data_IF_573350467424
#
_entry.id   IF_573350467424
#
_cell.length_a   1.000
_cell.length_b   1.000
_cell.length_c   1.000
_cell.angle_alpha   90.00
_cell.angle_beta   90.00
_cell.angle_gamma   90.00
#
_symmetry.space_group_name_H-M   'P 1'
#
loop_
_entity.id
_entity.type
_entity.pdbx_description
1 polymer ?
#
# COMPACT_ATOMS: atom_id res chain seq x y z
N UNK A 1 -13.81 -35.18 -8.10
CA UNK A 1 -12.89 -34.52 -7.64
C UNK A 1 -11.84 -35.02 -8.19
N UNK A 2 -11.16 -33.97 -8.72
CA UNK A 2 -9.82 -34.28 -9.21
C UNK A 2 -8.66 -34.54 -8.86
N UNK A 3 -7.88 -35.36 -8.63
CA UNK A 3 -6.80 -36.08 -8.24
C UNK A 3 -5.49 -35.16 -8.13
N UNK A 4 -5.87 -34.34 -8.99
CA UNK A 4 -4.23 -33.33 -9.03
C UNK A 4 -4.41 -32.32 -8.13
N UNK A 5 -2.58 -32.21 -7.31
CA UNK A 5 -2.91 -31.40 -6.49
C UNK A 5 -3.04 -29.85 -6.57
N UNK A 6 -3.39 -29.31 -5.37
CA UNK A 6 -3.96 -27.80 -5.39
C UNK A 6 -2.81 -27.43 -5.37
N UNK A 7 -2.24 -26.20 -6.21
CA UNK A 7 -1.31 -25.96 -6.43
C UNK A 7 -1.02 -24.77 -4.83
N UNK A 8 -0.10 -25.04 -4.71
CA UNK A 8 0.82 -23.81 -3.54
C UNK A 8 1.18 -22.08 -4.08
N UNK A 9 0.91 -21.58 -3.31
CA UNK A 9 1.48 -20.00 -4.08
C UNK A 9 2.39 -19.51 -4.18
N UNK A 10 2.85 -18.52 -4.97
CA UNK A 10 4.25 -17.44 -5.00
C UNK A 10 4.79 -17.27 -3.69
N UNK A 11 5.60 -17.94 -2.83
CA UNK A 11 6.47 -17.88 -2.29
C UNK A 11 7.84 -17.30 -2.64
N UNK A 12 8.81 -16.56 -1.50
CA UNK A 12 9.80 -16.02 -0.68
C UNK A 12 10.47 -17.23 -1.28
N UNK A 13 12.16 -17.38 -2.02
CA UNK A 13 12.52 -18.54 -2.35
C UNK A 13 13.14 -19.78 -0.88
N UNK A 14 12.99 -18.71 0.18
CA UNK A 14 13.43 -19.54 1.31
C UNK A 14 12.44 -20.42 2.30
N UNK A 15 10.99 -19.36 2.00
CA UNK A 15 9.81 -20.01 2.14
C UNK A 15 9.12 -21.57 1.22
N UNK A 16 9.75 -21.21 -0.15
CA UNK A 16 9.46 -22.27 -1.47
C UNK A 16 9.98 -23.36 -1.00
N UNK A 17 11.82 -23.15 -0.44
CA UNK A 17 12.73 -24.56 -0.09
C UNK A 17 12.27 -25.53 1.51
N UNK A 18 11.62 -24.26 2.20
CA UNK A 18 10.71 -24.43 3.44
C UNK A 18 9.96 -25.67 3.19
N UNK A 19 9.30 -25.61 2.53
CA UNK A 19 7.87 -26.32 2.30
C UNK A 19 8.62 -27.60 1.08
N UNK A 20 9.24 -27.52 0.19
CA UNK A 20 9.70 -29.06 -0.53
C UNK A 20 10.94 -29.37 0.79
N UNK A 21 11.45 -28.87 1.55
CA UNK A 21 12.05 -30.07 2.67
C UNK A 21 11.40 -30.94 3.37
N UNK A 22 9.93 -29.84 3.94
CA UNK A 22 8.92 -30.52 4.65
C UNK A 22 8.06 -31.41 3.80
N UNK A 23 8.54 -32.08 2.78
CA UNK A 23 7.56 -32.25 1.97
C UNK A 23 6.11 -32.33 1.54
N UNK A 24 5.98 -30.48 1.72
CA UNK A 24 4.39 -29.87 1.61
C UNK A 24 4.93 -29.34 -0.11
N UNK A 25 3.54 -29.98 -1.04
CA UNK A 25 3.67 -29.77 -2.56
C UNK A 25 2.15 -29.20 -2.99
N UNK A 26 0.96 -30.01 -2.20
CA UNK A 26 -0.04 -29.48 -2.40
C UNK A 26 -1.03 -28.47 -0.91
N UNK A 27 -1.29 -27.55 -1.82
CA UNK A 27 -1.90 -26.82 -0.17
C UNK A 27 -2.77 -27.37 0.52
N UNK A 28 -3.48 -28.56 0.08
CA UNK A 28 -4.23 -29.21 1.02
C UNK A 28 -4.02 -29.84 2.13
N UNK A 29 -2.40 -30.05 2.03
CA UNK A 29 -1.80 -30.41 3.11
C UNK A 29 -1.46 -29.45 4.81
N UNK A 30 -1.92 -28.23 4.12
CA UNK A 30 -2.14 -27.42 5.29
C UNK A 30 -3.19 -27.39 5.85
N UNK A 31 -4.55 -28.03 5.25
CA UNK A 31 -6.10 -28.39 5.84
C UNK A 31 -5.83 -28.49 7.31
N UNK A 32 -6.46 -27.57 8.42
CA UNK A 32 -6.52 -28.12 9.64
C UNK A 32 -5.06 -28.23 10.43
N UNK A 33 -3.87 -28.00 9.72
CA UNK A 33 -2.84 -27.84 9.86
C UNK A 33 -2.48 -26.57 11.54
N UNK A 34 -2.31 -26.62 12.24
CA UNK A 34 -2.25 -25.14 13.32
C UNK A 34 -1.02 -24.59 13.10
N UNK A 35 -1.10 -23.28 12.79
CA UNK A 35 -0.44 -22.19 12.45
C UNK A 35 1.05 -22.07 12.93
N UNK A 36 0.97 -22.35 14.18
CA UNK A 36 2.39 -22.09 14.98
C UNK A 36 3.12 -23.57 14.35
N UNK A 37 2.38 -24.25 13.77
CA UNK A 37 3.32 -25.66 13.64
C UNK A 37 4.40 -25.31 11.90
N UNK A 38 3.27 -24.46 10.92
CA UNK A 38 3.59 -23.92 10.21
C UNK A 38 4.50 -22.62 10.23
N UNK A 39 4.32 -22.00 11.22
CA UNK A 39 5.83 -20.85 11.64
C UNK A 39 7.15 -21.70 12.09
N UNK A 40 6.85 -22.93 12.67
CA UNK A 40 8.11 -23.33 12.91
C UNK A 40 8.86 -23.71 11.53
N UNK A 41 8.31 -24.12 10.22
CA UNK A 41 9.48 -24.65 9.36
C UNK A 41 10.13 -22.94 8.86
N UNK A 42 11.68 -23.40 9.23
CA UNK A 42 12.63 -22.69 8.55
C UNK A 42 12.28 -22.05 7.72
N UNK A 43 11.75 -20.61 7.21
CA UNK A 43 12.14 -19.89 6.54
C UNK A 43 10.19 -19.82 5.79
N UNK A 44 9.45 -19.38 6.96
CA UNK A 44 8.11 -18.98 6.91
C UNK A 44 7.52 -18.06 8.07
N UNK A 45 7.73 -17.07 7.85
CA UNK A 45 7.03 -16.08 8.73
C UNK A 45 6.27 -15.30 8.54
N UNK A 46 5.62 -14.40 9.35
CA UNK A 46 4.36 -14.03 9.42
C UNK A 46 3.80 -13.67 7.99
N UNK A 47 4.35 -13.33 7.24
CA UNK A 47 4.04 -12.73 5.53
C UNK A 47 3.95 -13.52 4.62
N UNK A 48 4.71 -14.72 5.02
CA UNK A 48 4.28 -16.32 4.10
C UNK A 48 2.98 -16.76 4.41
N UNK A 49 2.93 -17.16 5.45
CA UNK A 49 2.02 -17.60 6.19
C UNK A 49 0.29 -16.82 6.05
N UNK A 50 0.61 -15.34 5.87
CA UNK A 50 -0.62 -14.65 5.24
C UNK A 50 -0.86 -15.28 3.90
N UNK A 51 0.23 -14.89 2.81
CA UNK A 51 0.08 -15.34 1.43
C UNK A 51 -1.08 -16.98 1.56
N UNK A 52 -0.19 -17.63 2.58
CA UNK A 52 -0.91 -19.22 2.86
C UNK A 52 -2.27 -19.30 3.46
N UNK A 53 -2.47 -18.60 4.06
CA UNK A 53 -3.91 -18.30 4.35
C UNK A 53 -5.09 -17.93 3.54
N UNK A 54 -4.56 -16.73 2.59
CA UNK A 54 -5.49 -16.44 1.64
C UNK A 54 -5.80 -17.51 0.33
N UNK A 55 -4.37 -18.19 0.27
CA UNK A 55 -5.21 -19.35 -0.73
C UNK A 55 -5.81 -20.45 -0.21
N UNK A 56 -5.25 -20.52 1.04
CA UNK A 56 -6.49 -22.05 1.97
C UNK A 56 -7.94 -21.56 1.75
N UNK A 57 -7.93 -20.07 2.17
CA UNK A 57 -9.28 -19.43 1.96
C UNK A 57 -9.89 -19.77 0.90
N UNK A 58 -9.09 -19.15 -0.58
CA UNK A 58 -9.53 -19.12 -1.77
C UNK A 58 -10.14 -20.93 -2.34
N UNK A 59 -9.76 -21.53 -1.42
CA UNK A 59 -9.89 -23.12 -1.91
C UNK A 59 -10.95 -23.35 -0.74
N UNK A 60 -11.44 -22.70 0.26
CA UNK A 60 -12.56 -23.25 1.08
C UNK A 60 -11.36 -23.95 2.26
N UNK A 61 -10.56 -23.93 2.03
CA UNK A 61 -9.59 -24.72 3.51
C UNK A 61 -8.87 -23.86 4.52
N UNK A 62 -8.78 -24.03 5.83
CA UNK A 62 -8.17 -23.20 6.67
C UNK A 62 -7.30 -24.05 7.63
N UNK A 63 -6.43 -23.06 8.48
CA UNK A 63 -5.77 -23.60 9.13
C UNK A 63 -6.32 -23.65 10.68
N UNK A 64 -5.72 -24.25 11.84
CA UNK A 64 -6.30 -24.69 12.53
C UNK A 64 -5.39 -23.52 13.81
N UNK A 65 -6.04 -23.19 14.77
CA UNK A 65 -5.59 -22.47 16.33
C UNK A 65 -4.87 -21.09 15.63
N UNK A 66 -5.53 -20.43 15.04
CA UNK A 66 -4.67 -18.99 14.33
C UNK A 66 -3.99 -18.43 15.51
N UNK A 67 -2.67 -18.17 15.60
CA UNK A 67 -2.10 -17.39 16.07
C UNK A 67 -1.94 -15.90 15.89
N UNK A 68 -2.25 -15.38 16.69
CA UNK A 68 -2.51 -13.76 17.12
C UNK A 68 -1.11 -13.00 16.31
N UNK A 69 -1.75 -12.26 15.19
CA UNK A 69 -0.88 -11.21 14.60
C UNK A 69 -0.30 -10.75 15.40
N UNK A 70 1.40 -10.65 14.54
CA UNK A 70 2.26 -9.63 15.37
C UNK A 70 1.59 -8.23 15.57
N UNK A 71 1.48 -7.43 16.35
CA UNK A 71 1.49 -5.96 16.15
C UNK A 71 2.43 -5.71 15.51
N UNK A 72 1.97 -4.36 14.48
CA UNK A 72 2.61 -3.64 13.25
C UNK A 72 3.82 -3.06 14.21
N UNK A 73 5.16 -3.40 13.47
CA UNK A 73 6.47 -2.91 14.39
C UNK A 73 6.77 -1.91 13.40
N UNK A 74 5.73 -1.29 12.21
CA UNK A 74 6.12 -0.01 11.62
C UNK A 74 7.49 -0.08 10.52
N UNK A 75 8.30 -1.21 10.28
CA UNK A 75 8.98 -0.84 9.55
C UNK A 75 9.32 -0.84 8.72
N UNK A 76 7.98 -0.89 7.44
CA UNK A 76 7.67 -0.70 6.20
C UNK A 76 6.59 0.18 5.77
N UNK A 77 6.02 0.81 6.66
CA UNK A 77 4.37 1.45 6.45
C UNK A 77 4.69 2.61 5.85
N UNK A 78 5.37 2.97 4.48
CA UNK A 78 5.81 4.40 4.58
C UNK A 78 4.86 5.27 4.02
N UNK A 79 3.63 5.03 4.40
CA UNK A 79 2.51 6.33 4.99
C UNK A 79 1.81 5.59 5.84
N UNK A 80 2.28 5.08 7.14
CA UNK A 80 1.71 5.08 8.61
C UNK A 80 1.25 6.37 8.92
N UNK A 81 0.89 7.13 9.59
CA UNK A 81 0.28 8.02 10.72
C UNK A 81 1.50 7.83 11.45
N UNK A 82 2.53 8.58 10.97
CA UNK A 82 3.32 8.97 12.42
C UNK A 82 2.71 11.04 12.55
N UNK A 83 2.16 11.33 13.46
CA UNK A 83 2.08 13.32 13.55
C UNK A 83 3.69 13.30 13.98
N UNK A 84 4.00 14.07 12.80
CA UNK A 84 5.38 14.94 13.39
C UNK A 84 4.84 15.89 13.38
N UNK A 85 5.69 16.88 14.26
CA UNK A 85 5.82 18.07 15.18
C UNK A 85 6.08 18.88 13.89
N UNK A 86 5.15 19.69 13.47
CA UNK A 86 4.87 21.05 12.50
C UNK A 86 3.82 21.20 11.28
N UNK A 87 3.63 22.17 11.13
CA UNK A 87 2.12 22.72 9.84
C UNK A 87 3.12 21.67 8.89
N UNK A 88 2.22 21.14 7.67
CA UNK A 88 2.01 20.95 6.34
C UNK A 88 2.81 22.06 5.55
N UNK A 89 2.61 23.15 5.88
CA UNK A 89 2.78 24.40 5.29
C UNK A 89 4.75 24.68 5.79
N UNK A 90 4.58 24.81 7.34
CA UNK A 90 6.38 24.82 7.23
C UNK A 90 7.19 24.26 6.76
N UNK A 91 6.63 22.92 7.18
CA UNK A 91 7.57 22.15 6.25
C UNK A 91 7.93 21.82 4.88
N UNK A 92 6.37 22.40 4.27
CA UNK A 92 6.58 22.83 2.69
C UNK A 92 7.79 23.73 2.18
N UNK A 93 7.66 24.93 3.20
CA UNK A 93 8.50 25.90 3.17
C UNK A 93 9.98 25.84 3.55
N UNK A 94 9.71 24.67 4.42
CA UNK A 94 11.74 24.48 4.33
C UNK A 94 12.23 23.04 3.55
N UNK A 95 11.53 23.16 2.30
CA UNK A 95 11.98 21.93 1.50
C UNK A 95 13.37 22.73 0.63
N UNK A 96 14.38 21.71 -0.09
CA UNK A 96 15.61 22.59 -0.19
C UNK A 96 15.83 23.10 -1.54
N UNK A 97 14.21 23.35 -2.54
CA UNK A 97 14.42 23.59 -3.98
C UNK A 97 13.47 24.36 -4.06
N UNK A 98 13.45 25.66 -4.48
CA UNK A 98 11.62 26.14 -4.77
C UNK A 98 10.83 25.39 -5.84
N UNK A 99 11.23 24.74 -6.63
CA UNK A 99 10.60 23.74 -7.19
C UNK A 99 9.33 23.20 -6.30
N UNK A 100 10.28 22.32 -5.33
CA UNK A 100 9.58 21.53 -4.08
C UNK A 100 8.53 21.96 -3.60
N UNK A 101 9.01 23.30 -3.27
CA UNK A 101 8.32 24.41 -2.11
C UNK A 101 7.14 24.98 -3.20
N UNK A 102 7.00 24.76 -4.35
CA UNK A 102 6.06 25.89 -5.25
C UNK A 102 5.17 24.99 -5.29
N UNK A 103 5.62 23.73 -5.74
CA UNK A 103 4.39 22.28 -6.23
C UNK A 103 3.97 21.94 -5.11
N UNK A 104 4.45 21.68 -3.66
CA UNK A 104 4.41 21.65 -2.44
C UNK A 104 2.92 22.17 -2.51
N UNK A 105 3.27 23.97 -1.77
CA UNK A 105 2.31 24.89 -1.95
C UNK A 105 1.03 24.94 -2.46
N UNK A 106 1.55 24.49 -4.03
CA UNK A 106 -0.10 24.46 -4.85
C UNK A 106 -0.92 23.39 -4.13
N UNK A 107 -0.24 22.44 -4.08
CA UNK A 107 -1.19 21.05 -3.53
C UNK A 107 -2.33 21.14 -2.03
N UNK A 108 -1.36 21.87 -1.22
CA UNK A 108 -1.92 22.05 0.12
C UNK A 108 -3.29 21.93 0.24
N UNK A 109 -4.23 22.78 -0.71
CA UNK A 109 -5.68 22.92 -0.70
C UNK A 109 -6.27 22.33 -1.61
N UNK A 110 -5.82 21.25 -2.43
CA UNK A 110 -6.23 20.33 -3.56
C UNK A 110 -7.54 19.67 -3.25
N UNK A 111 -7.56 19.03 -1.79
CA UNK A 111 -8.66 18.96 -1.40
C UNK A 111 -10.08 19.25 -1.10
N UNK A 112 -9.31 20.75 -0.24
CA UNK A 112 -10.57 21.81 0.69
C UNK A 112 -10.58 21.33 2.33
N UNK A 113 -9.72 19.79 2.13
CA UNK A 113 -9.43 19.59 3.76
C UNK A 113 -8.31 20.02 4.54
N UNK A 114 -7.95 19.92 5.59
CA UNK A 114 -6.58 20.01 6.32
C UNK A 114 -5.51 19.11 6.25
N UNK A 115 -4.80 19.26 5.61
CA UNK A 115 -3.67 18.72 5.50
C UNK A 115 -2.89 18.14 6.62
N UNK A 116 -2.78 17.26 6.70
CA UNK A 116 -1.55 16.53 8.24
C UNK A 116 0.00 16.07 7.40
N UNK A 117 0.77 15.73 8.40
CA UNK A 117 2.60 15.31 7.92
C UNK A 117 2.13 13.77 8.51
N UNK A 118 2.21 12.97 7.75
CA UNK A 118 2.14 11.98 7.96
C UNK A 118 4.22 11.33 7.27
N UNK A 119 4.24 10.37 8.50
CA UNK A 119 5.60 10.38 8.50
C UNK A 119 6.26 11.53 8.41
N UNK A 120 8.03 11.48 7.64
CA UNK A 120 8.60 12.73 7.56
C UNK A 120 8.66 13.57 6.70
N UNK A 121 8.21 12.89 5.44
CA UNK A 121 7.94 13.22 4.25
C UNK A 121 6.90 13.23 3.22
N UNK A 122 5.53 13.13 3.47
CA UNK A 122 3.99 13.11 3.25
C UNK A 122 3.40 14.19 3.97
N UNK A 123 2.61 14.93 3.07
CA UNK A 123 1.71 15.51 3.40
C UNK A 123 0.29 14.69 2.74
N UNK A 124 -0.69 14.54 3.39
CA UNK A 124 -1.96 13.46 3.57
C UNK A 124 -3.10 13.93 3.97
N UNK A 125 -4.14 14.26 3.18
CA UNK A 125 -5.46 14.74 3.58
C UNK A 125 -6.66 13.31 3.75
N UNK A 126 -7.36 12.85 5.10
CA UNK A 126 -8.14 12.53 5.73
C UNK A 126 -7.34 10.79 5.85
N UNK A 127 -7.96 9.72 6.36
CA UNK A 127 -7.87 8.36 6.95
C UNK A 127 -8.72 7.43 6.04
N UNK A 128 -7.96 6.65 5.70
CA UNK A 128 -8.33 5.60 4.94
C UNK A 128 -7.95 3.94 5.81
N UNK A 129 -9.13 3.36 6.38
CA UNK A 129 -8.36 1.79 7.00
C UNK A 129 -8.61 1.02 5.78
N UNK A 130 -7.20 0.41 5.78
CA UNK A 130 -6.63 -1.17 4.85
C UNK A 130 -7.10 -2.40 5.38
N UNK A 131 -7.48 -3.33 4.94
CA UNK A 131 -7.37 -3.96 5.30
C UNK A 131 -7.27 -5.10 4.09
N UNK A 132 -6.14 -5.88 4.19
CA UNK A 132 -5.52 -7.14 3.25
C UNK A 132 -6.49 -8.24 3.78
N UNK A 133 -6.42 -9.35 2.47
CA UNK A 133 -6.72 -10.17 2.20
C UNK A 133 -5.99 -11.43 3.57
N UNK A 134 -4.92 -10.73 3.72
CA UNK A 134 -3.90 -11.82 4.79
C UNK A 134 -4.15 -11.08 6.17
N UNK A 135 -5.40 -10.27 6.77
CA UNK A 135 -5.67 -9.58 7.83
C UNK A 135 -5.21 -8.71 8.48
N UNK A 136 -3.43 -8.43 7.61
CA UNK A 136 -3.03 -7.23 7.71
C UNK A 136 -4.12 -5.95 7.66
N UNK A 137 -4.46 -5.12 8.41
CA UNK A 137 -4.78 -4.03 8.51
C UNK A 137 -4.14 -2.77 8.91
N UNK A 138 -4.52 -1.34 8.33
CA UNK A 138 -3.67 -0.39 8.83
C UNK A 138 -4.44 0.94 8.27
N UNK A 139 -3.96 2.25 8.69
CA UNK A 139 -4.47 3.76 8.73
C UNK A 139 -3.34 3.62 7.45
N UNK A 140 -4.02 4.41 6.50
CA UNK A 140 -2.87 5.63 5.41
C UNK A 140 -4.04 6.85 5.33
N UNK A 141 -3.10 7.47 4.56
CA UNK A 141 -4.52 8.94 4.01
C UNK A 141 -4.60 8.50 3.14
N UNK A 142 -6.01 9.03 3.10
CA UNK A 142 -7.07 8.78 1.64
C UNK A 142 -6.21 9.02 0.20
N UNK A 143 -5.22 10.44 0.30
CA UNK A 143 -4.87 11.22 -0.71
C UNK A 143 -3.94 12.07 -0.26
N UNK A 144 -2.72 12.20 -0.93
CA UNK A 144 -1.23 13.15 0.01
C UNK A 144 -0.63 12.83 -1.68
N UNK A 145 0.60 13.72 -1.12
CA UNK A 145 1.55 13.89 -1.88
C UNK A 145 2.73 13.85 -1.04
N UNK A 146 4.07 13.51 -2.01
CA UNK A 146 5.54 13.98 -1.18
C UNK A 146 6.30 14.88 -1.96
N UNK A 147 6.97 15.84 -1.77
CA UNK A 147 7.85 16.44 -3.03
C UNK A 147 9.07 15.69 -2.53
N UNK A 148 9.97 14.78 -3.59
CA UNK A 148 10.97 14.32 -3.27
C UNK A 148 11.72 14.85 -4.20
N UNK A 149 13.18 14.47 -4.12
CA UNK A 149 14.23 15.03 -4.97
C UNK A 149 14.16 14.63 -6.26
N UNK A 150 13.60 13.73 -6.47
CA UNK A 150 13.53 12.91 -8.20
C UNK A 150 12.28 12.82 -9.01
N UNK A 151 11.19 13.11 -8.05
CA UNK A 151 9.88 13.58 -8.32
C UNK A 151 8.82 14.00 -6.98
N UNK A 152 7.76 14.42 -8.12
CA UNK A 152 6.46 14.33 -6.77
C UNK A 152 5.82 13.40 -7.13
N UNK A 153 5.43 12.84 -5.67
CA UNK A 153 4.75 11.49 -5.90
C UNK A 153 3.41 11.83 -5.23
N UNK A 154 2.35 11.22 -5.53
CA UNK A 154 0.91 11.43 -5.52
C UNK A 154 0.51 9.93 -4.84
N UNK A 155 -0.40 10.51 -4.09
CA UNK A 155 -0.91 8.97 -3.25
C UNK A 155 -2.23 8.75 -3.21
N UNK A 156 -2.65 7.41 -3.39
CA UNK A 156 -4.17 7.14 -3.81
C UNK A 156 -5.15 8.02 -4.86
N UNK A 157 -4.64 8.24 -5.56
CA UNK A 157 -4.78 8.55 -7.12
C UNK A 157 -5.34 7.81 -8.38
N UNK A 158 -4.75 6.77 -8.07
CA UNK A 158 -4.73 5.14 -8.94
C UNK A 158 -6.05 4.53 -8.91
N UNK A 159 -6.58 4.40 -8.09
CA UNK A 159 -7.85 3.07 -7.44
C UNK A 159 -8.86 4.87 -8.06
N UNK A 160 -8.91 5.29 -8.16
CA UNK A 160 -10.20 6.81 -8.40
C UNK A 160 -11.37 5.73 -9.52
N UNK A 161 -11.99 6.08 -9.57
CA UNK A 161 -13.23 5.77 -10.74
C UNK A 161 -12.64 6.57 -11.89
N UNK A 162 -12.10 5.80 -13.24
CA UNK A 162 -12.15 6.63 -14.20
C UNK A 162 -11.09 7.78 -14.01
N UNK A 163 -9.74 6.83 -13.64
CA UNK A 163 -8.34 7.39 -13.54
C UNK A 163 -7.79 6.64 -14.35
N UNK A 164 -7.93 6.33 -15.39
CA UNK A 164 -7.12 5.55 -16.20
C UNK A 164 -7.44 6.81 -17.62
N UNK A 165 -8.86 6.81 -17.63
CA UNK A 165 -9.23 7.60 -18.92
C UNK A 165 -8.87 9.26 -18.50
N UNK A 166 -8.41 9.68 -17.19
CA UNK A 166 -8.03 11.01 -16.68
C UNK A 166 -6.41 10.99 -16.59
N UNK A 167 -5.86 9.88 -16.10
CA UNK A 167 -4.41 9.50 -17.24
C UNK A 167 -3.82 9.63 -18.11
N UNK A 168 -4.49 9.31 -19.42
CA UNK A 168 -4.14 9.66 -20.57
C UNK A 168 -4.21 10.81 -20.51
N UNK A 169 -5.05 12.01 -20.62
CA UNK A 169 -4.81 13.14 -20.64
C UNK A 169 -4.24 14.01 -19.64
N UNK A 170 -3.15 13.34 -18.52
CA UNK A 170 -2.46 13.98 -17.65
C UNK A 170 -1.50 14.71 -18.07
N UNK A 171 -0.85 14.46 -18.92
CA UNK A 171 0.65 14.12 -19.73
C UNK A 171 1.89 13.67 -18.71
N UNK A 172 2.85 13.98 -18.80
CA UNK A 172 4.14 13.12 -18.81
C UNK A 172 3.86 12.56 -16.89
N UNK A 173 3.98 11.46 -16.81
CA UNK A 173 3.80 10.92 -15.46
C UNK A 173 4.24 9.45 -15.76
N UNK A 174 4.74 8.62 -14.54
CA UNK A 174 5.00 7.26 -14.02
C UNK A 174 3.93 6.62 -13.07
N UNK A 175 3.59 5.62 -13.43
CA UNK A 175 3.33 4.80 -11.97
C UNK A 175 3.99 3.78 -11.37
N UNK A 176 3.88 3.39 -10.19
CA UNK A 176 3.89 2.38 -9.19
C UNK A 176 2.79 1.92 -8.81
N UNK A 177 2.94 0.84 -8.10
CA UNK A 177 2.42 -0.42 -7.41
C UNK A 177 1.03 0.41 -6.45
N UNK A 178 0.83 1.84 -6.27
CA UNK A 178 0.01 2.31 -6.20
C UNK A 178 0.42 4.09 -5.52
N UNK A 179 1.11 4.59 -6.50
CA UNK A 179 1.56 5.48 -6.54
C UNK A 179 1.96 6.45 -7.90
N UNK A 180 1.57 7.53 -8.19
CA UNK A 180 1.62 8.78 -9.24
C UNK A 180 2.83 9.19 -9.24
N UNK A 181 3.75 8.92 -9.76
CA UNK A 181 5.62 10.19 -10.75
C UNK A 181 5.00 11.20 -11.21
N UNK A 182 5.36 12.49 -11.41
CA UNK A 182 5.30 13.44 -12.13
C UNK A 182 6.75 14.29 -12.13
N UNK A 183 6.97 14.80 -12.42
CA UNK A 183 8.07 15.37 -12.20
C UNK A 183 8.85 16.86 -12.14
N UNK A 184 7.25 17.47 -12.44
CA UNK A 184 6.69 18.88 -11.36
C UNK A 184 5.19 18.94 -12.15
N UNK A 185 4.24 19.77 -11.24
CA UNK A 185 3.12 20.14 -12.01
C UNK A 185 2.99 21.08 -12.59
N UNK A 186 4.35 21.85 -13.18
CA UNK A 186 4.52 22.30 -14.49
C UNK A 186 4.13 21.77 -15.51
N UNK A 187 4.57 20.83 -15.55
CA UNK A 187 4.58 19.37 -17.39
C UNK A 187 2.99 18.56 -16.96
N UNK A 188 2.14 18.85 -16.52
CA UNK A 188 1.01 18.03 -16.39
C UNK A 188 -0.48 19.64 -16.10
N UNK A 189 -1.23 18.60 -16.83
CA UNK A 189 -2.77 19.19 -16.79
C UNK A 189 -3.01 19.30 -15.20
N UNK A 190 -3.02 20.90 -14.81
CA UNK A 190 -3.95 20.79 -13.43
C UNK A 190 -5.38 20.50 -12.77
N UNK A 191 -6.18 20.66 -13.92
CA UNK A 191 -7.36 20.39 -14.43
C UNK A 191 -7.49 18.96 -13.89
N UNK A 192 -7.08 18.44 -14.94
CA UNK A 192 -6.77 16.61 -14.83
C UNK A 192 -6.73 16.11 -13.45
N UNK A 193 -5.75 17.07 -12.53
CA UNK A 193 -5.00 16.38 -11.46
C UNK A 193 -6.15 16.58 -10.32
N UNK A 194 -6.77 17.76 -10.68
CA UNK A 194 -7.93 18.46 -9.85
C UNK A 194 -8.87 17.20 -9.80
N UNK A 195 -9.29 16.56 -10.86
CA UNK A 195 -10.34 15.83 -11.19
C UNK A 195 -9.88 14.46 -10.76
N UNK A 196 -8.81 14.01 -10.72
CA UNK A 196 -8.27 13.12 -10.31
C UNK A 196 -8.21 13.02 -8.45
N UNK A 197 -8.45 13.93 -8.06
CA UNK A 197 -8.14 13.78 -7.03
C UNK A 197 -10.09 13.98 -5.95
N UNK A 198 -10.55 14.77 -6.92
CA UNK A 198 -12.00 14.97 -6.45
C UNK A 198 -12.61 13.18 -6.62
N UNK A 199 -12.40 12.50 -7.89
CA UNK A 199 -12.57 11.35 -8.27
C UNK A 199 -12.26 9.82 -7.12
N UNK A 200 -10.83 10.08 -6.37
CA UNK A 200 -10.77 9.76 -5.22
C UNK A 200 -10.81 10.06 -4.21
N UNK A 201 -11.66 11.40 -3.99
CA UNK A 201 -12.12 11.90 -2.72
C UNK A 201 -13.63 11.48 -2.58
N UNK A 202 -14.48 11.53 -3.85
CA UNK A 202 -15.87 10.79 -3.54
C UNK A 202 -15.86 9.50 -3.75
N UNK A 203 -14.91 8.34 -3.42
CA UNK A 203 -15.01 7.23 -3.27
C UNK A 203 -15.21 7.00 -1.61
N UNK A 204 -14.94 7.62 -0.77
CA UNK A 204 -15.76 6.98 0.71
C UNK A 204 -16.70 6.76 1.00
N UNK A 205 -17.62 6.38 0.84
CA UNK A 205 -18.88 5.63 1.26
C UNK A 205 -18.89 4.38 1.79
#
# INVERSE_FOLDING_TARGET
MSDSPLPLPRLSAPATRALDDAGITDLRQFDGMAEKDVLALHGIGPAQLGVLRDALTAAGLSFSEPVARPRATGRNDNTAFLAAPGSPREWIEGLPTARRVQDGLRLLDVTGEQPAMWGPSIVGYGTHHYVYDSGREGDTLRVGFSPRSSALTLYGLLEAPGADALLATLGPHKTGKGCLYVTTLARIDEQVLRDLVAAAWSRAG
#
